data_IF_282740757086
#
_entry.id   IF_282740757086
#
_cell.length_a   1.000
_cell.length_b   1.000
_cell.length_c   1.000
_cell.angle_alpha   90.00
_cell.angle_beta   90.00
_cell.angle_gamma   90.00
#
_symmetry.space_group_name_H-M   'P 1'
#
loop_
_entity.id
_entity.type
_entity.pdbx_description
1 polymer ?
#
# COMPACT_ATOMS: atom_id res chain seq x y z
N UNK A 1 -49.20 23.63 20.23
CA UNK A 1 -48.37 22.97 18.77
C UNK A 1 -47.25 23.26 18.67
N UNK A 2 -47.26 24.14 18.59
CA UNK A 2 -46.53 24.74 18.03
C UNK A 2 -45.23 24.32 17.75
N UNK A 3 -44.40 24.04 19.72
CA UNK A 3 -43.56 23.43 19.86
C UNK A 3 -43.05 21.99 19.19
N UNK A 4 -44.04 21.01 18.76
CA UNK A 4 -43.80 20.06 17.70
C UNK A 4 -43.09 20.33 16.69
N UNK A 5 -43.77 21.13 16.08
CA UNK A 5 -43.19 21.65 14.74
C UNK A 5 -41.84 21.99 14.90
N UNK A 6 -41.20 22.82 15.89
CA UNK A 6 -40.00 23.08 16.15
C UNK A 6 -39.11 22.20 16.41
N UNK A 7 -39.28 21.40 17.32
CA UNK A 7 -38.74 19.70 17.37
C UNK A 7 -38.69 18.96 16.29
N UNK A 8 -39.71 18.59 15.07
CA UNK A 8 -39.69 18.61 13.73
C UNK A 8 -38.37 19.07 13.06
N UNK A 9 -38.67 20.22 12.70
CA UNK A 9 -37.28 20.67 12.05
C UNK A 9 -36.18 20.77 12.48
N UNK A 10 -35.98 20.51 14.04
CA UNK A 10 -34.64 20.92 14.50
C UNK A 10 -34.12 19.27 14.16
N UNK A 11 -35.01 18.12 14.51
CA UNK A 11 -34.32 17.19 14.14
C UNK A 11 -34.53 16.49 12.60
N UNK A 12 -34.80 17.21 11.96
CA UNK A 12 -34.53 17.21 10.65
C UNK A 12 -33.32 18.05 9.82
N UNK A 13 -32.89 19.38 10.60
CA UNK A 13 -31.83 20.04 10.33
C UNK A 13 -30.76 19.63 10.92
N UNK A 14 -30.94 18.54 12.01
CA UNK A 14 -29.88 17.69 12.71
C UNK A 14 -29.47 16.32 11.92
N UNK A 15 -29.96 15.94 11.53
CA UNK A 15 -30.18 14.62 10.34
C UNK A 15 -29.43 15.06 9.29
N UNK A 16 -29.87 16.45 8.56
CA UNK A 16 -29.10 16.68 7.46
C UNK A 16 -27.36 17.41 7.58
N UNK A 17 -27.46 17.87 8.84
CA UNK A 17 -25.77 17.95 9.28
C UNK A 17 -25.12 17.06 9.48
N UNK A 18 -25.39 15.62 9.22
CA UNK A 18 -24.92 14.08 9.61
C UNK A 18 -24.25 13.85 8.14
N UNK A 19 -25.46 14.09 7.52
CA UNK A 19 -25.31 13.41 5.98
C UNK A 19 -23.83 14.45 5.22
N UNK A 20 -23.69 15.34 5.74
CA UNK A 20 -22.93 16.38 4.99
C UNK A 20 -21.67 16.59 5.53
N UNK A 21 -21.11 15.40 6.51
CA UNK A 21 -20.57 14.88 7.38
C UNK A 21 -19.69 14.81 6.03
N UNK A 22 -18.46 15.45 5.49
CA UNK A 22 -17.63 14.61 4.53
C UNK A 22 -16.60 12.86 5.06
N UNK A 23 -17.41 12.11 4.93
CA UNK A 23 -16.37 10.89 5.37
C UNK A 23 -15.18 11.34 3.92
N UNK A 24 -14.10 10.72 5.00
CA UNK A 24 -13.01 10.55 4.52
C UNK A 24 -12.83 9.73 3.68
N UNK A 25 -12.37 9.73 2.65
CA UNK A 25 -12.44 8.12 1.37
C UNK A 25 -11.10 7.81 2.01
N UNK A 26 -11.62 6.77 2.54
CA UNK A 26 -10.96 5.76 3.35
C UNK A 26 -9.66 5.34 1.83
N UNK A 27 -8.41 5.07 2.36
CA UNK A 27 -7.32 4.31 1.45
C UNK A 27 -7.91 3.19 0.62
N UNK A 28 -8.09 3.08 -0.54
CA UNK A 28 -8.43 1.56 -1.16
C UNK A 28 -6.96 1.59 -1.68
N UNK A 29 -6.82 0.03 -1.29
CA UNK A 29 -5.76 -0.83 -1.66
C UNK A 29 -6.07 -2.00 -2.94
N UNK A 30 -5.47 -1.34 -4.01
CA UNK A 30 -5.74 -1.62 -5.14
C UNK A 30 -4.72 -2.69 -5.82
N UNK A 31 -4.25 -4.10 -5.73
CA UNK A 31 -3.46 -4.60 -5.82
C UNK A 31 -2.95 -5.37 -7.21
N UNK A 32 -1.60 -4.49 -8.36
CA UNK A 32 -1.45 -5.24 -9.32
C UNK A 32 -0.73 -7.01 -9.47
N UNK A 33 -1.62 -7.69 -9.02
CA UNK A 33 -1.40 -9.03 -8.80
C UNK A 33 -0.42 -9.65 -9.83
N UNK A 34 -1.03 -9.12 -11.37
CA UNK A 34 -0.40 -9.31 -12.69
C UNK A 34 0.93 -8.94 -12.84
N UNK A 35 1.56 -7.83 -12.00
CA UNK A 35 2.69 -7.46 -11.74
C UNK A 35 3.67 -8.07 -11.24
N UNK A 36 3.20 -8.68 -9.73
CA UNK A 36 4.08 -9.56 -9.05
C UNK A 36 5.12 -10.58 -9.51
N UNK A 37 6.28 -10.01 -8.96
CA UNK A 37 8.01 -10.07 -9.93
C UNK A 37 8.36 -10.64 -8.72
N UNK A 38 8.99 -11.52 -9.11
CA UNK A 38 10.59 -12.64 -9.03
C UNK A 38 11.51 -12.09 -8.97
N UNK A 39 12.35 -11.99 -8.68
CA UNK A 39 14.21 -11.52 -9.19
C UNK A 39 14.71 -12.48 -8.36
N UNK A 40 16.01 -13.13 -9.47
CA UNK A 40 17.02 -14.05 -8.62
C UNK A 40 18.08 -13.03 -8.10
N UNK A 41 18.31 -13.26 -6.64
CA UNK A 41 18.70 -12.78 -5.96
C UNK A 41 20.60 -13.58 -5.68
N UNK A 42 21.31 -13.53 -4.78
CA UNK A 42 22.55 -14.05 -4.70
C UNK A 42 22.42 -15.66 -4.37
N UNK A 43 23.80 -16.24 -5.18
CA UNK A 43 23.03 -17.62 -5.44
C UNK A 43 21.54 -18.07 -5.79
N UNK A 44 20.71 -18.63 -4.98
CA UNK A 44 19.20 -19.62 -5.58
C UNK A 44 18.44 -18.61 -4.92
N UNK A 45 18.65 -17.38 -4.14
CA UNK A 45 18.24 -16.69 -3.22
C UNK A 45 17.04 -15.93 -4.17
N UNK A 46 15.68 -15.43 -3.62
CA UNK A 46 14.67 -14.64 -4.40
C UNK A 46 13.85 -13.87 -3.83
N UNK A 47 14.08 -12.14 -4.49
CA UNK A 47 13.22 -11.41 -4.21
C UNK A 47 11.99 -11.32 -4.89
N UNK A 48 10.97 -10.69 -3.79
CA UNK A 48 9.65 -11.15 -4.88
C UNK A 48 9.01 -9.44 -4.17
N UNK A 49 8.59 -8.80 -5.70
CA UNK A 49 7.81 -7.43 -5.04
C UNK A 49 6.76 -7.58 -5.13
N UNK A 50 5.64 -6.69 -5.05
CA UNK A 50 3.82 -6.84 -4.83
C UNK A 50 4.16 -5.30 -5.12
N UNK A 51 3.28 -4.90 -6.32
CA UNK A 51 2.83 -3.70 -6.31
C UNK A 51 1.35 -3.27 -6.26
N UNK A 52 1.13 -1.78 -5.31
CA UNK A 52 -0.03 -1.66 -4.96
C UNK A 52 -0.21 -0.01 -5.14
N UNK A 53 -1.38 -0.10 -5.79
CA UNK A 53 -2.02 1.71 -5.93
C UNK A 53 -2.98 1.64 -4.62
N UNK A 54 -2.97 3.23 -4.35
CA UNK A 54 -3.46 3.27 -3.24
C UNK A 54 -3.80 4.67 -3.71
N UNK A 55 -5.50 4.77 -3.83
CA UNK A 55 -7.08 5.22 -4.47
C UNK A 55 -7.01 6.86 -2.62
N UNK A 56 -6.63 7.87 -3.16
CA UNK A 56 -6.79 8.84 -2.52
C UNK A 56 -6.28 9.00 -1.18
N UNK A 57 -4.93 8.85 -0.84
CA UNK A 57 -4.10 8.75 -0.19
C UNK A 57 -3.74 9.79 0.73
N UNK A 58 -4.33 8.92 2.00
CA UNK A 58 -4.77 10.16 3.35
C UNK A 58 -2.89 10.69 3.65
N UNK A 59 -3.20 11.64 5.12
CA UNK A 59 -1.98 12.49 5.34
C UNK A 59 -1.24 11.15 5.89
N UNK A 60 0.10 11.31 5.69
CA UNK A 60 1.12 10.13 5.84
C UNK A 60 1.21 9.71 7.10
N UNK A 61 0.89 10.02 8.57
CA UNK A 61 0.74 9.20 9.73
C UNK A 61 -0.12 8.08 9.33
N UNK A 62 -1.43 8.65 9.17
CA UNK A 62 -2.42 7.60 8.95
C UNK A 62 -2.14 6.50 7.79
N UNK A 63 -1.70 6.90 6.46
CA UNK A 63 -0.99 5.91 5.61
C UNK A 63 -0.50 5.04 5.89
N UNK A 64 0.83 5.71 6.57
CA UNK A 64 2.13 4.74 7.35
C UNK A 64 1.29 3.44 8.11
N UNK A 65 0.62 3.53 8.53
CA UNK A 65 -0.42 2.98 9.71
C UNK A 65 -1.03 1.54 8.71
N UNK A 66 -1.82 2.61 7.72
CA UNK A 66 -2.88 1.43 7.00
C UNK A 66 -1.71 0.15 5.81
N UNK A 67 -0.64 1.16 5.21
CA UNK A 67 0.41 0.53 4.75
C UNK A 67 0.73 -0.96 5.29
N UNK A 68 1.63 -0.64 6.64
CA UNK A 68 1.99 -1.53 7.79
C UNK A 68 0.48 -2.61 7.65
N UNK A 69 -0.52 -2.32 7.94
CA UNK A 69 -1.38 -3.35 8.21
C UNK A 69 -1.99 -3.86 7.02
N UNK A 70 -1.67 -3.43 5.70
CA UNK A 70 -2.20 -3.93 4.67
C UNK A 70 -0.88 -5.44 4.43
N UNK A 71 0.19 -4.49 4.22
CA UNK A 71 1.12 -5.64 4.37
C UNK A 71 0.94 -6.91 5.12
N UNK A 72 1.14 -6.63 6.47
CA UNK A 72 0.94 -8.07 7.40
C UNK A 72 -0.02 -8.50 6.83
N UNK A 73 -1.34 -8.03 6.55
CA UNK A 73 -2.37 -9.18 6.57
C UNK A 73 -2.31 -9.51 4.67
N UNK A 74 -1.41 -9.16 3.61
CA UNK A 74 -1.11 -9.70 2.70
C UNK A 74 -0.08 -11.08 3.19
N UNK A 75 0.30 -11.16 3.98
CA UNK A 75 1.84 -11.81 4.30
C UNK A 75 1.22 -12.78 4.71
N UNK A 76 -0.01 -12.18 5.94
CA UNK A 76 -0.72 -13.47 6.47
C UNK A 76 -0.95 -14.96 5.78
N UNK A 77 -1.18 -14.50 4.35
CA UNK A 77 -2.57 -15.77 3.48
C UNK A 77 -0.81 -15.81 2.29
N UNK A 78 -0.24 -15.13 2.53
CA UNK A 78 1.36 -15.29 1.69
C UNK A 78 2.56 -16.43 2.23
N UNK A 79 2.96 -17.53 1.46
CA UNK A 79 3.53 -18.68 1.91
C UNK A 79 4.73 -18.38 1.01
N UNK A 80 5.27 -17.18 -0.07
CA UNK A 80 6.75 -16.71 -0.10
C UNK A 80 7.65 -17.05 0.89
N UNK A 81 7.12 -16.11 1.56
CA UNK A 81 8.24 -15.66 2.75
C UNK A 81 8.10 -17.06 3.58
N UNK A 82 7.38 -18.28 3.61
CA UNK A 82 8.06 -19.24 4.50
C UNK A 82 8.82 -20.71 3.54
N UNK A 83 8.89 -20.19 1.88
CA UNK A 83 10.07 -20.87 1.04
C UNK A 83 11.52 -20.88 1.23
N UNK A 84 12.27 -21.51 1.53
CA UNK A 84 13.86 -21.37 1.87
C UNK A 84 14.22 -20.55 0.97
N UNK A 85 14.29 -20.37 -0.10
CA UNK A 85 14.94 -19.66 -1.23
C UNK A 85 14.74 -17.91 -1.48
N UNK A 86 13.23 -17.48 -0.52
CA UNK A 86 13.10 -16.48 -0.17
C UNK A 86 13.48 -15.55 0.26
N UNK A 87 14.85 -14.68 0.15
CA UNK A 87 15.24 -13.98 0.86
C UNK A 87 14.56 -12.58 1.37
N UNK A 88 13.57 -12.10 0.47
CA UNK A 88 12.96 -10.96 1.12
C UNK A 88 11.44 -10.34 0.47
N UNK A 89 10.52 -10.08 0.56
CA UNK A 89 9.64 -9.60 -0.01
C UNK A 89 9.64 -8.37 -0.29
N UNK A 90 8.99 -7.40 -1.00
CA UNK A 90 8.82 -6.04 -0.99
C UNK A 90 7.62 -5.27 -1.55
N UNK A 91 6.95 -4.78 -0.99
CA UNK A 91 5.34 -4.00 -1.28
C UNK A 91 5.79 -2.56 -1.88
N UNK A 92 5.50 -2.84 -2.91
CA UNK A 92 5.73 -1.07 -3.79
C UNK A 92 4.18 -0.27 -3.72
N UNK A 93 4.29 0.78 -3.18
CA UNK A 93 2.83 1.39 -3.31
C UNK A 93 3.53 2.50 -4.15
N UNK A 94 2.24 2.80 -4.83
CA UNK A 94 1.75 3.55 -5.79
C UNK A 94 0.65 4.78 -5.38
N UNK A 95 0.28 6.04 -5.73
CA UNK A 95 -0.80 6.61 -6.15
C UNK A 95 -1.61 5.74 -7.15
N UNK A 96 -2.78 5.99 -7.07
CA UNK A 96 -3.61 5.72 -8.32
C UNK A 96 -4.06 7.03 -9.37
N UNK A 97 -3.35 7.65 -9.91
CA UNK A 97 -3.45 8.42 -10.88
C UNK A 97 -3.73 7.93 -12.26
N UNK A 98 -4.44 9.26 -13.12
CA UNK A 98 -4.61 8.78 -14.97
C UNK A 98 -3.18 7.95 -15.28
N UNK A 99 -2.31 8.68 -14.71
CA UNK A 99 -1.14 7.72 -15.23
C UNK A 99 -0.90 6.15 -14.66
N UNK A 100 -0.92 5.89 -13.12
CA UNK A 100 -0.72 4.90 -12.65
C UNK A 100 -1.85 3.45 -12.74
N UNK A 101 -3.11 4.49 -13.19
CA UNK A 101 -3.92 3.48 -13.66
C UNK A 101 -3.91 2.39 -14.95
N UNK A 102 -3.25 2.71 -15.87
CA UNK A 102 -2.61 1.88 -16.92
C UNK A 102 -2.53 0.52 -16.67
N UNK A 103 -1.65 0.21 -15.47
CA UNK A 103 -0.87 -0.98 -14.78
C UNK A 103 -2.35 -1.78 -13.99
N UNK A 104 -3.57 -1.24 -13.61
CA UNK A 104 -4.61 -2.19 -12.96
C UNK A 104 -4.75 -2.61 -14.35
N UNK A 105 -4.96 -3.04 -15.82
CA UNK A 105 -5.63 -3.91 -16.21
C UNK A 105 -4.16 -3.75 -17.46
N UNK A 106 -2.97 -3.34 -17.75
CA UNK A 106 -1.99 -3.82 -18.71
C UNK A 106 -0.24 -3.91 -17.81
N UNK A 107 0.23 -4.97 -18.21
CA UNK A 107 1.32 -5.30 -17.57
C UNK A 107 2.28 -4.19 -18.05
N UNK A 108 3.72 -4.08 -17.47
CA UNK A 108 4.54 -3.43 -18.10
C UNK A 108 5.07 -3.96 -19.05
N UNK A 109 5.49 -2.90 -19.91
CA UNK A 109 6.07 -2.78 -21.11
C UNK A 109 7.51 -1.96 -20.89
N UNK A 110 8.36 -3.28 -21.51
CA UNK A 110 10.30 -2.52 -21.11
C UNK A 110 10.52 -2.81 -22.62
N UNK A 111 10.23 -2.75 -23.53
CA UNK A 111 10.82 -2.89 -24.98
C UNK A 111 10.35 -1.50 -25.91
N UNK A 112 11.44 -0.80 -25.88
CA UNK A 112 11.51 0.18 -27.05
C UNK A 112 11.30 1.82 -26.52
N UNK A 113 11.10 2.39 -27.24
CA UNK A 113 10.72 4.03 -27.10
C UNK A 113 9.42 3.98 -26.00
N UNK A 114 8.80 3.25 -26.44
CA UNK A 114 7.19 3.53 -25.61
C UNK A 114 7.25 2.59 -24.33
N UNK A 115 8.02 2.33 -23.59
CA UNK A 115 8.37 1.60 -22.39
C UNK A 115 7.65 2.39 -21.32
N UNK A 116 6.93 1.34 -20.82
CA UNK A 116 5.99 1.52 -19.69
C UNK A 116 6.24 0.48 -18.43
N UNK A 117 7.23 1.47 -17.50
CA UNK A 117 7.55 0.78 -16.61
C UNK A 117 6.36 1.24 -15.29
N UNK A 118 6.01 1.02 -14.26
CA UNK A 118 5.91 1.59 -12.73
C UNK A 118 6.83 2.13 -12.36
N UNK A 119 7.86 1.58 -12.35
CA UNK A 119 9.64 2.86 -12.20
C UNK A 119 9.87 4.02 -12.26
N UNK A 120 8.83 4.00 -13.70
CA UNK A 120 9.07 5.80 -14.08
C UNK A 120 8.20 6.71 -13.28
N UNK A 121 7.15 6.15 -12.77
CA UNK A 121 6.39 6.70 -12.11
C UNK A 121 6.75 7.55 -10.92
N UNK A 122 8.23 7.77 -10.51
CA UNK A 122 8.62 8.50 -9.29
C UNK A 122 7.67 9.53 -8.29
N UNK A 123 6.71 10.19 -8.71
CA UNK A 123 6.29 11.71 -8.36
C UNK A 123 5.13 10.65 -7.70
N UNK A 124 4.55 9.86 -8.54
CA UNK A 124 3.22 9.16 -7.52
C UNK A 124 3.75 7.70 -7.08
N UNK A 125 5.79 7.83 -6.46
CA UNK A 125 5.81 6.57 -5.63
C UNK A 125 5.18 7.34 -3.84
N UNK A 126 4.75 6.17 -2.87
CA UNK A 126 4.54 6.46 -2.22
C UNK A 126 5.56 5.59 -0.86
N UNK A 127 5.84 4.17 -1.17
CA UNK A 127 6.20 4.01 -0.22
C UNK A 127 6.84 2.75 -0.38
N UNK A 128 7.98 1.99 0.10
CA UNK A 128 7.94 0.85 0.37
C UNK A 128 7.82 0.04 1.29
N UNK A 129 7.57 -1.09 1.63
CA UNK A 129 7.41 -1.95 2.81
C UNK A 129 8.53 -3.25 2.35
N UNK A 130 9.07 -3.18 3.29
CA UNK A 130 10.60 -4.40 3.07
C UNK A 130 10.61 -5.47 4.32
N UNK A 131 10.65 -6.76 3.67
CA UNK A 131 10.63 -8.02 4.47
C UNK A 131 11.79 -8.84 4.13
N UNK A 132 13.15 -8.63 5.18
CA UNK A 132 14.00 -9.48 4.72
C UNK A 132 13.92 -10.67 5.92
N UNK A 133 14.64 -11.88 5.60
CA UNK A 133 14.56 -12.80 6.51
C UNK A 133 15.95 -12.48 6.89
N UNK A 134 16.60 -12.94 8.13
CA UNK A 134 17.76 -13.04 8.63
C UNK A 134 18.03 -14.50 9.42
N UNK A 135 18.71 -15.03 10.21
CA UNK A 135 18.97 -16.39 9.97
C UNK A 135 17.73 -17.39 11.30
N UNK A 136 17.62 -16.26 12.26
CA UNK A 136 16.06 -16.75 12.96
C UNK A 136 14.63 -15.72 12.90
N UNK A 137 14.95 -15.06 12.05
CA UNK A 137 13.80 -14.07 12.14
C UNK A 137 13.33 -13.21 10.85
N UNK A 138 12.95 -12.27 11.11
CA UNK A 138 12.76 -11.34 9.94
C UNK A 138 13.19 -9.80 10.45
N UNK A 139 13.29 -8.96 9.12
CA UNK A 139 13.35 -7.30 9.92
C UNK A 139 12.11 -6.74 8.99
N UNK A 140 11.79 -5.81 9.55
CA UNK A 140 10.95 -5.07 8.66
C UNK A 140 11.23 -3.82 8.85
N UNK A 141 10.98 -3.16 7.30
CA UNK A 141 11.25 -1.97 7.03
C UNK A 141 10.09 -0.98 6.47
N UNK A 142 9.87 0.48 6.39
CA UNK A 142 9.23 0.83 5.76
C UNK A 142 10.01 2.33 5.62
N UNK A 143 10.03 2.52 4.06
CA UNK A 143 10.68 3.67 3.37
C UNK A 143 9.38 4.53 3.02
N UNK A 144 8.36 5.74 3.57
CA UNK A 144 7.96 6.48 2.85
C UNK A 144 8.85 7.41 1.97
N UNK A 145 8.23 8.12 0.50
CA UNK A 145 8.78 8.92 -0.31
C UNK A 145 9.25 10.44 0.44
N UNK A 146 10.44 10.72 1.05
CA UNK A 146 10.87 11.93 1.13
C UNK A 146 11.48 11.57 2.77
N UNK A 147 11.19 10.58 3.07
CA UNK A 147 11.86 10.41 4.30
C UNK A 147 12.68 9.28 4.74
N UNK A 148 13.34 9.38 6.25
CA UNK A 148 14.66 7.93 6.49
C UNK A 148 13.90 6.86 6.47
N UNK A 149 14.32 5.79 6.43
CA UNK A 149 13.99 4.30 6.95
C UNK A 149 13.75 4.28 8.02
N UNK A 150 12.46 3.66 8.21
CA UNK A 150 12.18 3.49 9.47
C UNK A 150 12.38 1.87 9.87
N UNK A 151 12.80 1.01 10.83
CA UNK A 151 12.81 -0.08 11.59
C UNK A 151 11.11 -0.53 12.45
N UNK A 152 10.38 -1.20 11.59
CA UNK A 152 9.60 -1.40 12.22
C UNK A 152 9.05 -2.92 12.89
N UNK A 153 9.65 -3.20 12.47
CA UNK A 153 9.96 -4.73 13.25
C UNK A 153 11.51 -5.55 13.30
N UNK A 154 12.07 -5.70 14.28
CA UNK A 154 13.29 -6.63 14.30
C UNK A 154 13.19 -7.83 15.34
N UNK A 155 13.64 -9.31 14.56
CA UNK A 155 13.07 -10.31 15.25
C UNK A 155 14.54 -10.84 15.04
N UNK A 156 14.90 -10.62 14.53
CA UNK A 156 16.67 -11.02 13.94
C UNK A 156 17.16 -11.40 15.37
N UNK A 157 17.99 -12.01 15.29
CA UNK A 157 19.37 -12.97 16.73
C UNK A 157 20.41 -12.21 15.97
N UNK A 158 21.04 -11.11 17.22
CA UNK A 158 21.88 -10.52 17.57
C UNK A 158 23.65 -11.78 17.15
#
# INVERSE_FOLDING_TARGET
MKHLKYIKIFITFSILLIIMSCDQKKNEFIPLDHMTFTNSYYKDAVKVSYYILIDNPDSENILKKEIIKYAKQKLLNDKLLAQKNTASLNFVFYKKTSNTSYFITHKENSDGLLSEEISHYQTDFIANYYISKCNDGTMEKIYLYDLPEEIVLNTCKK
#
